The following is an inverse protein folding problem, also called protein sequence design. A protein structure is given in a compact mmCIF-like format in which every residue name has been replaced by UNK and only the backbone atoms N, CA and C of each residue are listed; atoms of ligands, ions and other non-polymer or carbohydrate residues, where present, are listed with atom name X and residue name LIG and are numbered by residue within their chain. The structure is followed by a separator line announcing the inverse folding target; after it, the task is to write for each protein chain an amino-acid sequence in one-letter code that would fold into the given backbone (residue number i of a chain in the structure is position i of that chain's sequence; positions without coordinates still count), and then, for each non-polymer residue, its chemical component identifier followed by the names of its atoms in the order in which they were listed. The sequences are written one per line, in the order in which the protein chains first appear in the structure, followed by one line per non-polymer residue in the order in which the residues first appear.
data_IF_418153897451
#
_entry.id   IF_418153897451
#
_cell.length_a   1.000
_cell.length_b   1.000
_cell.length_c   1.000
_cell.angle_alpha   90.00
_cell.angle_beta   90.00
_cell.angle_gamma   90.00
#
_symmetry.space_group_name_H-M   'P 1'
#
loop_
_entity.id
_entity.type
_entity.pdbx_description
1 polymer ?
#
# COMPACT_ATOMS: atom_id res chain seq x y z
N UNK A 1 -10.93 5.63 -2.97
CA UNK A 1 -9.32 5.19 -2.30
C UNK A 1 -9.62 4.88 -1.17
N UNK A 2 -9.78 5.72 -0.50
CA UNK A 2 -10.08 6.22 0.70
C UNK A 2 -10.63 5.23 2.10
N UNK A 3 -11.62 4.95 1.23
CA UNK A 3 -12.70 3.96 1.71
C UNK A 3 -11.90 2.82 1.49
N UNK A 4 -11.53 2.19 0.63
CA UNK A 4 -10.53 0.86 0.25
C UNK A 4 -9.55 0.69 1.71
N UNK A 5 -8.81 1.53 1.87
CA UNK A 5 -7.93 1.04 3.08
C UNK A 5 -8.37 2.08 4.00
N UNK A 6 -9.46 1.90 4.86
CA UNK A 6 -10.89 2.38 5.13
C UNK A 6 -10.23 3.83 5.95
N UNK A 7 -9.50 4.44 5.44
CA UNK A 7 -8.79 5.60 5.56
C UNK A 7 -9.49 7.25 4.97
N UNK A 8 -9.04 8.06 5.44
CA UNK A 8 -9.10 9.59 5.01
C UNK A 8 -8.69 10.41 4.19
N UNK A 9 -8.77 10.95 3.19
CA UNK A 9 -8.12 11.68 1.91
C UNK A 9 -7.44 12.61 2.49
N UNK A 10 -6.26 13.17 2.08
CA UNK A 10 -5.18 14.28 2.17
C UNK A 10 -6.04 15.33 1.25
N UNK A 11 -6.39 16.90 1.81
CA UNK A 11 -6.75 17.58 0.49
C UNK A 11 -5.78 17.71 -0.86
N UNK A 12 -6.94 17.88 -1.87
CA UNK A 12 -5.91 17.98 -3.24
C UNK A 12 -5.22 18.72 -3.24
N UNK A 13 -4.00 18.98 -4.53
CA UNK A 13 -3.16 20.05 -4.14
C UNK A 13 -2.78 20.28 -2.99
N UNK A 14 -2.53 19.78 -2.26
CA UNK A 14 -1.94 20.42 -1.02
C UNK A 14 -0.06 20.04 -1.25
N UNK A 15 0.61 19.36 -2.42
CA UNK A 15 1.78 19.49 -2.54
C UNK A 15 2.27 18.39 -1.65
N UNK A 16 1.36 17.36 -1.18
CA UNK A 16 1.52 16.36 0.19
C UNK A 16 2.10 15.26 -0.90
N UNK A 17 2.89 14.01 -0.06
CA UNK A 17 3.44 13.22 -0.12
C UNK A 17 2.88 11.77 -0.18
N UNK A 18 1.60 12.33 0.12
CA UNK A 18 0.60 11.12 0.81
C UNK A 18 -0.50 11.72 0.50
N UNK A 19 -1.46 11.17 -0.26
CA UNK A 19 -3.11 11.41 -0.82
C UNK A 19 -4.46 10.81 0.70
N UNK A 20 -3.70 9.52 0.84
CA UNK A 20 -4.74 8.61 1.69
C UNK A 20 -3.91 8.13 2.95
N UNK A 21 -4.37 8.23 3.98
CA UNK A 21 -3.69 7.95 5.60
C UNK A 21 -5.34 7.12 6.51
N UNK A 22 -4.73 6.21 6.75
CA UNK A 22 -5.65 4.96 7.58
C UNK A 22 -4.93 4.32 8.54
N UNK A 23 -5.72 3.46 9.15
CA UNK A 23 -5.43 2.81 10.51
C UNK A 23 -4.34 1.78 9.63
N UNK A 24 -2.33 1.91 10.24
CA UNK A 24 -1.91 1.21 9.96
C UNK A 24 -1.45 1.32 8.44
N UNK A 25 -1.90 2.04 7.70
CA UNK A 25 -1.65 2.60 6.21
C UNK A 25 -1.56 3.75 5.81
N UNK A 26 -0.19 4.19 5.04
CA UNK A 26 -0.35 5.57 4.38
C UNK A 26 -0.56 5.00 2.93
N UNK A 27 -0.90 6.25 2.03
CA UNK A 27 -0.45 5.50 0.21
C UNK A 27 -0.83 7.04 -0.53
N UNK A 28 -0.13 6.96 -1.68
CA UNK A 28 0.02 7.82 -2.66
C UNK A 28 -0.66 7.39 -3.52
N UNK A 29 -1.77 8.01 -4.27
CA UNK A 29 -2.39 7.82 -4.68
C UNK A 29 -2.07 8.40 -6.96
N UNK A 30 -1.82 7.52 -7.80
CA UNK A 30 -0.96 7.87 -8.86
C UNK A 30 -2.33 7.03 -9.80
N UNK A 31 -2.69 8.03 -10.89
CA UNK A 31 -3.42 8.26 -12.19
C UNK A 31 -2.77 7.95 -13.47
N UNK A 32 -2.75 6.52 -13.73
CA UNK A 32 -1.31 6.05 -14.76
C UNK A 32 -2.34 6.34 -16.24
N UNK A 33 -2.01 7.88 -16.79
CA UNK A 33 -1.70 7.99 -18.40
C UNK A 33 -0.11 7.63 -18.87
N UNK A 34 0.54 8.02 -17.75
CA UNK A 34 1.82 8.16 -18.65
C UNK A 34 2.99 8.39 -17.21
N UNK A 35 2.52 7.34 -16.24
CA UNK A 35 3.90 7.17 -14.96
C UNK A 35 4.59 6.06 -15.54
N UNK A 36 5.52 6.03 -15.82
CA UNK A 36 7.11 5.15 -16.13
C UNK A 36 7.08 3.86 -14.67
N UNK A 37 7.22 2.85 -15.01
CA UNK A 37 7.74 1.71 -13.72
C UNK A 37 8.61 2.15 -12.97
N UNK A 38 9.68 2.92 -13.51
CA UNK A 38 11.04 3.60 -12.58
C UNK A 38 10.98 4.28 -11.83
N UNK A 39 9.35 5.49 -12.22
CA UNK A 39 8.64 6.03 -11.28
C UNK A 39 7.93 5.96 -9.78
N UNK A 40 7.26 4.72 -10.40
CA UNK A 40 6.36 3.82 -9.39
C UNK A 40 7.37 2.93 -8.77
N UNK A 41 8.47 3.11 -9.01
CA UNK A 41 9.19 1.84 -8.13
C UNK A 41 9.96 2.91 -6.70
N UNK A 42 10.32 4.06 -7.11
CA UNK A 42 11.06 4.97 -7.01
C UNK A 42 9.71 5.24 -5.12
N UNK A 43 8.49 5.93 -5.93
CA UNK A 43 7.52 5.88 -5.26
C UNK A 43 6.87 4.88 -3.98
N UNK A 44 7.37 3.72 -4.63
CA UNK A 44 6.73 2.76 -3.88
C UNK A 44 8.11 2.29 -2.41
N UNK A 45 9.01 2.76 -2.60
CA UNK A 45 10.30 2.45 -1.68
C UNK A 45 10.10 4.18 -0.91
N UNK A 46 10.00 5.38 -1.44
CA UNK A 46 9.16 6.30 -0.90
C UNK A 46 8.25 6.02 0.35
N UNK A 47 6.89 5.94 -0.24
CA UNK A 47 5.93 5.51 0.46
C UNK A 47 6.20 4.14 1.74
N UNK A 48 6.92 2.94 1.77
CA UNK A 48 7.63 2.54 2.23
C UNK A 48 7.98 2.88 3.45
N UNK A 49 9.02 4.16 3.87
CA UNK A 49 9.74 4.82 4.09
C UNK A 49 8.80 5.46 5.32
N UNK A 50 7.62 6.39 4.41
CA UNK A 50 6.43 7.35 4.63
C UNK A 50 5.40 5.88 5.82
N UNK A 51 5.17 4.87 5.33
CA UNK A 51 4.82 3.94 5.95
C UNK A 51 5.02 3.60 7.50
N UNK A 52 6.62 3.22 7.49
CA UNK A 52 7.28 2.90 8.87
C UNK A 52 7.48 4.30 9.67
N UNK A 53 7.39 5.14 9.14
CA UNK A 53 7.21 6.72 10.27
C UNK A 53 5.69 6.21 10.61
N UNK A 54 4.38 6.18 10.28
CA UNK A 54 3.27 6.18 10.48
C UNK A 54 2.95 4.82 11.26
N UNK A 55 3.89 4.04 11.34
CA UNK A 55 3.53 2.46 12.29
C UNK A 55 3.05 1.86 11.07
N UNK A 56 2.87 1.77 10.00
CA UNK A 56 2.38 1.29 9.43
C UNK A 56 2.76 0.66 7.99
N UNK A 57 2.61 0.45 6.90
CA UNK A 57 2.53 -0.03 5.89
C UNK A 57 1.99 1.32 4.53
N UNK A 58 3.23 1.34 3.85
CA UNK A 58 3.10 2.45 2.72
C UNK A 58 3.01 2.19 1.33
N UNK A 59 2.01 2.28 0.57
CA UNK A 59 1.64 1.50 -0.82
C UNK A 59 1.07 2.82 -1.36
N UNK A 60 1.34 2.35 -3.01
CA UNK A 60 0.83 3.11 -4.21
C UNK A 60 -0.27 2.37 -4.58
N UNK A 61 -1.24 2.99 -4.89
CA UNK A 61 -2.37 2.98 -5.52
C UNK A 61 -2.16 3.56 -6.81
N UNK A 62 -2.23 2.66 -8.13
CA UNK A 62 -2.78 2.74 -9.12
C UNK A 62 -3.62 2.29 -9.60
N UNK A 63 -4.65 4.05 -10.32
CA UNK A 63 -5.59 3.81 -11.48
C UNK A 63 -5.71 4.23 -12.41
N UNK A 64 -6.12 3.43 -13.20
CA UNK A 64 -6.52 3.27 -14.55
C UNK A 64 -7.80 4.23 -14.46
N UNK A 65 -8.60 4.92 -15.58
CA UNK A 65 -9.54 5.06 -16.49
C UNK A 65 -9.93 4.52 -17.44
N UNK A 66 -10.74 3.39 -17.61
CA UNK A 66 -11.45 2.22 -18.76
C UNK A 66 -12.57 3.08 -19.67
N UNK A 67 -12.82 4.33 -19.14
CA UNK A 67 -14.42 4.88 -19.48
C UNK A 67 -15.41 5.07 -18.49
N UNK A 68 -16.54 5.38 -19.51
CA UNK A 68 -17.65 5.53 -17.86
C UNK A 68 -18.16 4.46 -18.16
N UNK A 69 -18.73 4.04 -16.68
CA UNK A 69 -19.52 2.27 -16.28
C UNK A 69 -18.32 1.31 -16.74
N UNK A 70 -17.19 1.67 -16.67
CA UNK A 70 -16.23 0.69 -17.03
C UNK A 70 -15.68 -0.50 -16.01
N UNK A 71 -15.86 -0.96 -14.93
CA UNK A 71 -15.02 -1.91 -14.24
C UNK A 71 -13.61 -1.74 -14.52
N UNK A 72 -12.78 -0.84 -13.15
CA UNK A 72 -11.44 -0.50 -13.67
C UNK A 72 -10.64 -1.48 -12.30
N UNK A 73 -9.65 -2.66 -12.91
CA UNK A 73 -8.82 -3.09 -11.67
C UNK A 73 -8.12 -1.77 -10.79
N UNK A 74 -7.94 -1.93 -9.53
CA UNK A 74 -7.09 -1.26 -8.78
C UNK A 74 -5.60 -2.04 -8.66
N UNK A 75 -4.63 -1.41 -9.40
CA UNK A 75 -3.28 -2.24 -9.12
C UNK A 75 -2.72 -1.06 -7.25
N UNK A 76 -1.81 -1.93 -6.75
CA UNK A 76 -1.19 -1.56 -5.83
C UNK A 76 0.17 -2.04 -6.11
N UNK A 77 0.81 -1.29 -5.52
CA UNK A 77 2.26 -0.86 -5.55
C UNK A 77 3.35 -1.12 -4.91
N UNK A 78 3.58 -2.08 -4.23
CA UNK A 78 4.49 -2.28 -2.54
C UNK A 78 5.74 -2.90 -2.75
N UNK A 79 7.02 -2.30 -1.83
CA UNK A 79 8.07 -3.23 -1.85
C UNK A 79 7.96 -4.38 -1.40
N UNK A 80 8.85 -5.52 -0.99
CA UNK A 80 8.80 -7.15 -0.89
C UNK A 80 8.42 -6.78 1.18
N UNK A 81 9.11 -5.45 1.43
CA UNK A 81 9.25 -5.13 2.78
C UNK A 81 8.04 -5.32 3.37
N UNK A 82 7.21 -4.64 2.58
CA UNK A 82 5.44 -3.76 2.61
C UNK A 82 4.86 -5.07 2.73
N UNK A 83 5.35 -5.83 1.83
CA UNK A 83 4.40 -7.29 1.30
C UNK A 83 4.12 -7.76 3.20
N UNK A 84 5.53 -8.17 2.98
CA UNK A 84 5.62 -9.08 4.30
C UNK A 84 5.36 -8.60 5.46
N UNK A 85 5.28 -7.29 6.13
CA UNK A 85 4.71 -6.87 6.79
C UNK A 85 3.14 -6.59 7.11
N UNK A 86 2.24 -6.92 5.59
CA UNK A 86 0.80 -6.57 5.55
C UNK A 86 0.60 -9.00 5.83
N UNK A 87 1.79 -9.38 5.47
CA UNK A 87 1.07 -11.17 4.94
C UNK A 87 1.01 -11.34 6.17
N UNK A 88 2.09 -10.65 7.39
CA UNK A 88 2.10 -11.29 8.55
C UNK A 88 0.57 -11.38 9.22
N UNK A 89 -0.19 -12.45 9.52
CA UNK A 89 -1.72 -12.63 9.80
C UNK A 89 -0.98 -11.55 11.45
N UNK A 90 -2.06 -11.00 12.12
CA UNK A 90 -2.27 -10.15 13.53
C UNK A 90 -1.71 -11.97 14.14
N UNK A 91 -0.62 -10.69 15.20
CA UNK A 91 0.02 -11.65 16.24
C UNK A 91 -1.65 -11.85 17.40
N UNK A 92 -2.05 -12.79 17.31
CA UNK A 92 -3.28 -13.34 18.13
C UNK A 92 -2.59 -13.92 19.50
N UNK A 93 -2.56 -12.98 20.25
CA UNK A 93 -1.59 -12.94 21.72
C UNK A 93 -1.89 -14.44 22.86
N UNK A 94 -2.25 -15.69 21.62
CA UNK A 94 -2.05 -16.43 22.15
C UNK A 94 -2.25 -17.68 21.49
N UNK A 95 -1.54 -17.69 20.41
CA UNK A 95 -1.57 -18.80 18.99
C UNK A 95 -0.08 -18.92 18.84
N UNK A 96 0.15 -20.02 18.67
CA UNK A 96 1.51 -20.39 18.32
C UNK A 96 1.76 -20.43 16.88
N UNK A 97 2.94 -19.55 16.43
CA UNK A 97 3.32 -19.45 14.83
C UNK A 97 3.22 -21.08 14.34
N UNK A 98 2.58 -20.95 12.60
CA UNK A 98 2.75 -22.38 12.72
C UNK A 98 3.26 -22.45 11.59
N UNK A 99 4.80 -21.50 11.70
CA UNK A 99 6.13 -21.14 11.23
C UNK A 99 7.16 -21.66 11.45
N UNK A 100 7.00 -23.17 12.09
CA UNK A 100 8.10 -24.30 12.65
C UNK A 100 8.00 -25.81 12.22
N UNK A 101 7.09 -26.08 10.98
CA UNK A 101 7.24 -27.63 10.85
C UNK A 101 7.66 -27.51 8.90
N UNK A 102 9.22 -27.34 9.00
CA UNK A 102 9.49 -27.40 7.84
C UNK A 102 11.32 -27.68 8.29
N UNK A 103 11.69 -27.90 9.24
CA UNK A 103 13.30 -28.32 9.03
C UNK A 103 13.38 -29.86 9.87
N UNK A 104 14.36 -30.64 9.00
CA UNK A 104 14.07 -32.04 9.29
C UNK A 104 13.39 -32.92 8.84
N UNK A 105 13.72 -33.65 8.11
CA UNK A 105 15.33 -34.02 7.59
C UNK A 105 14.87 -35.06 6.70
#
# INVERSE_FOLDING_TARGET
MARLLAGARCPANSGGRVDVIGPGIVAQVKHVRTCSLARLEAIAVEMAALGQQHGGAGVVMVKRRAGRGQPTPRLIIMTDRVWRHLARPPLNPGQPSIAQHHKEQ
#
